data_IF_643061874797
#
_entry.id   IF_643061874797
#
_cell.length_a   1.000
_cell.length_b   1.000
_cell.length_c   1.000
_cell.angle_alpha   90.00
_cell.angle_beta   90.00
_cell.angle_gamma   90.00
#
_symmetry.space_group_name_H-M   'P 1'
#
loop_
_entity.id
_entity.type
_entity.pdbx_description
1 polymer ?
#
# COMPACT_ATOMS: atom_id res chain seq x y z
N UNK A 1 -6.74 2.53 -4.96
CA UNK A 1 -5.61 1.03 -4.31
C UNK A 1 -5.68 1.23 -3.60
N UNK A 2 -5.62 0.82 -1.93
CA UNK A 2 -4.74 1.30 -0.58
C UNK A 2 -3.11 0.54 -0.65
N UNK A 3 -2.41 1.21 -0.16
CA UNK A 3 -1.08 0.89 -0.08
C UNK A 3 -0.49 1.32 2.00
N UNK A 4 -0.40 -0.06 2.36
CA UNK A 4 0.02 0.04 3.58
C UNK A 4 1.47 -0.26 3.81
N UNK A 5 2.34 0.54 4.53
CA UNK A 5 3.66 0.42 4.55
C UNK A 5 3.52 -0.15 6.41
N UNK A 6 4.52 -0.97 6.24
CA UNK A 6 4.91 -1.86 6.87
C UNK A 6 5.83 -1.91 7.85
N UNK A 7 6.65 -2.69 8.53
CA UNK A 7 8.10 -2.73 9.12
C UNK A 7 8.60 -3.32 8.26
N UNK A 8 10.00 -3.12 8.40
CA UNK A 8 11.29 -3.79 7.44
C UNK A 8 11.28 -3.95 5.86
N UNK A 9 10.58 -2.96 5.42
CA UNK A 9 10.31 -1.72 3.85
C UNK A 9 9.55 -3.15 3.60
N UNK A 10 8.47 -3.96 3.91
CA UNK A 10 7.34 -4.45 3.80
C UNK A 10 6.23 -3.62 3.42
N UNK A 11 5.66 -3.78 2.08
CA UNK A 11 4.18 -2.99 1.71
C UNK A 11 3.26 -3.98 1.38
N UNK A 12 2.06 -3.57 1.87
CA UNK A 12 1.05 -4.56 1.86
C UNK A 12 0.04 -3.63 0.88
N UNK A 13 -0.86 -3.71 0.16
CA UNK A 13 -1.36 -3.26 -0.45
C UNK A 13 -3.19 -4.43 -0.94
N UNK A 14 -4.37 -3.57 -1.34
CA UNK A 14 -5.32 -3.76 -1.76
C UNK A 14 -6.26 -3.68 -2.30
N UNK A 15 -6.78 -3.74 -3.30
CA UNK A 15 -8.17 -3.01 -4.16
C UNK A 15 -9.57 -3.16 -3.01
N UNK A 16 -10.25 -1.50 -3.32
CA UNK A 16 -11.53 -1.55 -2.65
C UNK A 16 -11.50 -1.11 -1.38
N UNK A 17 -12.87 -2.15 -0.89
CA UNK A 17 -12.83 -2.09 0.60
C UNK A 17 -12.75 -3.73 0.86
N UNK A 18 -11.98 -3.76 2.49
CA UNK A 18 -11.35 -5.30 2.59
C UNK A 18 -12.91 -5.31 2.98
N UNK A 19 -13.25 -7.01 2.34
CA UNK A 19 -14.27 -7.45 3.19
C UNK A 19 -13.81 -8.52 4.32
N UNK A 20 -14.18 -8.84 5.50
CA UNK A 20 -13.90 -9.40 6.65
C UNK A 20 -13.63 -10.93 6.42
N UNK A 21 -14.48 -11.01 5.10
CA UNK A 21 -15.19 -12.34 4.19
C UNK A 21 -13.47 -12.80 3.53
N UNK A 22 -13.48 -12.25 2.81
CA UNK A 22 -12.37 -12.06 1.96
C UNK A 22 -11.23 -11.57 2.41
N UNK A 23 -10.49 -10.99 3.22
CA UNK A 23 -9.63 -10.88 3.47
C UNK A 23 -8.50 -11.14 2.93
N UNK A 24 -7.95 -12.54 2.99
CA UNK A 24 -6.78 -13.37 3.00
C UNK A 24 -6.90 -12.98 1.83
N UNK A 25 -7.62 -12.88 0.54
CA UNK A 25 -7.51 -13.22 -1.27
C UNK A 25 -7.36 -11.97 -1.71
N UNK A 26 -8.05 -10.58 -0.43
CA UNK A 26 -7.64 -9.23 -0.98
C UNK A 26 -6.55 -8.54 -0.44
N UNK A 27 -5.98 -9.52 0.60
CA UNK A 27 -4.45 -8.59 1.13
C UNK A 27 -3.21 -9.11 0.97
N UNK A 28 -2.52 -8.27 -0.37
CA UNK A 28 -1.38 -8.98 -0.56
C UNK A 28 0.19 -7.78 -0.07
N UNK A 29 1.07 -8.69 -0.02
CA UNK A 29 2.47 -8.28 0.47
C UNK A 29 3.23 -7.83 -1.00
N UNK A 30 3.67 -6.94 -1.22
CA UNK A 30 5.06 -6.48 -2.21
C UNK A 30 6.50 -6.11 -1.40
N UNK A 31 6.99 -5.10 -2.36
CA UNK A 31 8.35 -4.93 -2.05
C UNK A 31 8.77 -3.07 -2.74
N UNK A 32 9.48 -2.57 -2.06
CA UNK A 32 9.77 -1.38 -3.12
C UNK A 32 10.10 -1.89 -4.04
N UNK A 33 10.81 -2.67 -4.79
CA UNK A 33 11.21 -3.28 -6.48
C UNK A 33 10.14 -3.35 -7.22
N UNK A 34 8.99 -3.96 -6.36
CA UNK A 34 7.68 -4.84 -7.41
C UNK A 34 6.59 -3.56 -7.22
N UNK A 35 6.43 -2.56 -6.50
CA UNK A 35 5.71 -2.11 -6.12
C UNK A 35 5.54 -0.97 -7.47
N UNK A 36 6.51 -0.44 -8.08
CA UNK A 36 6.56 0.08 -9.10
C UNK A 36 5.40 -0.45 -10.14
N UNK A 37 5.91 -1.60 -10.45
CA UNK A 37 5.23 -2.51 -11.67
C UNK A 37 3.45 -2.19 -11.21
N UNK A 38 2.91 -2.62 -10.07
CA UNK A 38 1.85 -2.47 -9.53
C UNK A 38 0.95 -1.42 -9.71
N UNK A 39 1.83 -0.24 -9.42
CA UNK A 39 1.88 1.09 -9.78
C UNK A 39 0.92 1.67 -11.42
N UNK A 40 2.14 1.24 -11.91
CA UNK A 40 1.75 1.59 -13.39
C UNK A 40 0.66 0.51 -14.19
N UNK A 41 0.55 -0.98 -13.73
CA UNK A 41 0.02 -1.68 -14.14
C UNK A 41 -1.81 -0.86 -14.02
N UNK A 42 -1.78 -0.60 -12.42
CA UNK A 42 -3.18 0.01 -11.83
C UNK A 42 -3.43 1.51 -12.72
N UNK A 43 -2.52 1.78 -12.86
CA UNK A 43 -3.00 3.15 -13.69
C UNK A 43 -2.94 2.96 -15.38
N UNK A 44 -2.53 1.76 -16.09
CA UNK A 44 -2.83 1.47 -16.98
C UNK A 44 -4.38 0.85 -17.30
N UNK A 45 -4.43 0.29 -16.21
CA UNK A 45 -5.70 -0.42 -15.99
C UNK A 45 -7.30 0.35 -15.31
N UNK A 46 -6.88 1.42 -15.12
CA UNK A 46 -7.32 2.95 -14.32
C UNK A 46 -7.86 4.01 -15.18
N UNK A 47 -9.16 4.53 -15.79
CA UNK A 47 -9.29 6.06 -16.37
C UNK A 47 -8.76 6.63 -15.00
N UNK A 48 -8.37 8.25 -15.47
CA UNK A 48 -7.14 8.89 -14.92
C UNK A 48 -8.26 9.55 -13.72
N UNK A 49 -9.73 9.67 -14.29
CA UNK A 49 -10.70 10.45 -13.24
C UNK A 49 -10.96 9.80 -12.11
N UNK A 50 -10.93 7.89 -12.18
CA UNK A 50 -11.00 7.05 -10.92
C UNK A 50 -9.76 6.39 -10.54
N UNK A 51 -8.64 7.49 -10.69
CA UNK A 51 -7.74 6.78 -10.51
C UNK A 51 -7.38 7.40 -8.95
N UNK A 52 -7.10 6.41 -7.57
CA UNK A 52 -6.95 7.11 -6.47
C UNK A 52 -6.11 6.07 -5.81
N UNK A 53 -5.13 6.40 -5.06
CA UNK A 53 -4.14 5.97 -4.32
C UNK A 53 -4.44 6.07 -3.19
N UNK A 54 -4.22 5.49 -1.74
CA UNK A 54 -4.13 5.94 -0.70
C UNK A 54 -2.95 5.06 0.34
N UNK A 55 -2.30 6.30 0.81
CA UNK A 55 -0.90 5.36 1.64
C UNK A 55 -1.16 5.52 2.90
N UNK A 56 -0.64 4.42 3.49
CA UNK A 56 -1.03 4.71 5.27
C UNK A 56 0.32 3.99 5.50
N UNK A 57 0.83 4.84 6.57
CA UNK A 57 1.82 4.24 7.20
C UNK A 57 1.57 4.03 8.21
N UNK A 58 2.02 2.85 8.79
CA UNK A 58 2.02 2.35 9.93
C UNK A 58 3.28 2.98 10.94
N UNK A 59 2.70 3.06 12.50
CA UNK A 59 3.66 3.43 13.60
C UNK A 59 4.98 2.56 13.34
N UNK A 60 5.59 1.51 12.93
CA UNK A 60 6.15 0.83 12.76
C UNK A 60 7.23 1.18 11.64
N UNK A 61 6.15 1.87 10.39
CA UNK A 61 7.21 1.79 9.06
C UNK A 61 8.31 3.38 9.55
N UNK A 62 8.65 3.56 8.50
CA UNK A 62 10.06 4.16 8.51
C UNK A 62 9.99 5.43 7.77
N UNK A 63 9.91 6.72 8.02
CA UNK A 63 9.72 7.61 7.36
C UNK A 63 10.40 7.98 5.96
N UNK A 64 11.28 6.90 5.82
CA UNK A 64 12.38 6.84 4.59
C UNK A 64 11.33 6.00 3.28
N UNK A 65 10.15 5.07 4.22
CA UNK A 65 9.74 4.46 3.53
C UNK A 65 8.12 5.21 2.76
N UNK A 66 7.73 6.42 3.71
CA UNK A 66 6.86 6.97 3.03
C UNK A 66 7.36 7.66 2.34
N UNK A 67 8.43 8.37 1.92
CA UNK A 67 9.03 9.02 0.87
C UNK A 67 9.23 8.18 -0.31
N UNK A 68 10.12 7.29 0.16
CA UNK A 68 10.01 6.58 -1.22
C UNK A 68 8.98 5.71 -2.06
N UNK A 69 7.76 5.58 -1.40
CA UNK A 69 6.22 5.36 -2.24
C UNK A 69 5.85 7.01 -2.82
N UNK A 70 6.54 7.78 -2.27
CA UNK A 70 5.76 9.18 -2.84
C UNK A 70 6.90 9.44 -4.15
N UNK A 71 7.87 9.07 -3.93
CA UNK A 71 9.24 8.95 -5.34
C UNK A 71 8.11 8.11 -6.05
N UNK A 72 8.08 6.57 -5.80
CA UNK A 72 7.36 5.84 -6.73
C UNK A 72 6.08 6.22 -7.10
N UNK A 73 4.98 7.22 -6.94
CA UNK A 73 4.22 7.92 -7.57
C UNK A 73 4.96 8.80 -8.47
N UNK A 74 5.42 9.47 -8.16
CA UNK A 74 6.13 10.74 -9.26
C UNK A 74 6.84 10.37 -10.28
N UNK A 75 7.64 9.13 -10.28
CA UNK A 75 8.31 8.04 -10.80
C UNK A 75 7.07 7.67 -12.22
N UNK A 76 6.35 7.35 -11.57
CA UNK A 76 5.24 6.90 -12.51
C UNK A 76 4.05 7.75 -12.70
N UNK A 77 4.18 8.58 -12.61
CA UNK A 77 3.89 9.72 -13.31
C UNK A 77 2.43 10.08 -12.88
N UNK A 78 1.78 9.53 -11.95
CA UNK A 78 1.17 9.99 -11.37
C UNK A 78 0.90 11.41 -10.47
N UNK A 79 -0.38 11.57 -11.46
CA UNK A 79 -1.02 13.62 -10.82
C UNK A 79 -1.25 13.58 -9.45
N UNK A 80 -0.52 14.62 -9.06
CA UNK A 80 -1.05 14.90 -7.48
C UNK A 80 -2.33 15.42 -7.84
N UNK A 81 -2.75 14.91 -6.35
CA UNK A 81 -4.75 14.55 -6.24
C UNK A 81 -5.25 13.45 -6.46
N UNK A 82 -3.96 12.34 -6.93
CA UNK A 82 -4.38 11.00 -7.33
C UNK A 82 -4.15 9.85 -6.43
N UNK A 83 -3.25 10.40 -5.45
CA UNK A 83 -2.89 9.96 -4.17
C UNK A 83 -2.84 10.99 -2.98
N UNK A 84 -3.20 10.23 -1.77
CA UNK A 84 -3.47 11.08 -0.30
C UNK A 84 -3.40 10.00 0.64
N UNK A 85 -2.29 10.73 1.31
CA UNK A 85 -1.99 10.08 2.85
C UNK A 85 -3.14 10.43 3.68
N UNK A 86 -3.44 9.31 4.59
CA UNK A 86 -4.51 8.78 5.50
C UNK A 86 -3.89 8.08 6.43
N UNK A 87 -4.79 8.09 7.83
CA UNK A 87 -4.10 7.31 9.22
C UNK A 87 -4.85 5.85 8.80
N UNK A 88 -4.19 5.45 9.39
CA UNK A 88 -4.18 3.79 9.62
C UNK A 88 -5.35 3.68 10.30
N UNK A 89 -6.45 2.17 10.15
CA UNK A 89 -7.38 1.94 11.30
C UNK A 89 -6.72 0.71 11.94
N UNK A 90 -7.03 0.59 13.21
CA UNK A 90 -6.65 -0.52 14.09
C UNK A 90 -6.89 -1.93 13.46
N UNK A 91 -7.84 -1.94 12.71
CA UNK A 91 -7.95 -3.08 11.59
C UNK A 91 -6.93 -3.65 11.16
N UNK A 92 -6.25 -2.58 9.88
CA UNK A 92 -5.21 -2.79 9.34
C UNK A 92 -3.75 -2.77 10.01
N UNK A 93 -3.87 -2.35 11.06
CA UNK A 93 -2.65 -2.72 11.70
C UNK A 93 -2.23 -4.16 12.42
N UNK A 94 -3.88 -4.13 12.76
CA UNK A 94 -3.69 -6.08 13.06
C UNK A 94 -3.31 -6.69 11.95
N UNK A 95 -4.02 -6.53 11.35
CA UNK A 95 -3.80 -7.43 9.76
C UNK A 95 -2.21 -7.38 8.96
N UNK A 96 -1.36 -6.06 9.44
CA UNK A 96 -0.38 -6.02 9.19
C UNK A 96 0.77 -6.82 9.68
N UNK A 97 0.77 -7.03 11.53
CA UNK A 97 0.97 -7.49 12.27
C UNK A 97 0.63 -8.99 12.53
N UNK A 98 -0.06 -9.61 11.92
CA UNK A 98 -0.49 -10.94 11.72
C UNK A 98 0.10 -11.53 10.67
N UNK A 99 0.44 -10.93 9.53
CA UNK A 99 0.77 -10.74 8.29
C UNK A 99 2.42 -10.73 8.52
N UNK A 100 2.84 -10.44 9.19
CA UNK A 100 4.25 -10.17 9.99
C UNK A 100 4.91 -11.28 10.59
N UNK A 101 3.81 -11.51 11.44
CA UNK A 101 4.14 -12.74 12.22
C UNK A 101 3.99 -14.28 11.97
N UNK A 102 3.20 -14.00 10.66
CA UNK A 102 2.77 -15.51 9.91
C UNK A 102 4.69 -15.11 8.83
N UNK A 103 5.04 -14.11 8.37
CA UNK A 103 6.33 -14.34 7.66
C UNK A 103 7.60 -14.39 8.71
N UNK A 104 7.75 -14.41 9.31
CA UNK A 104 8.75 -14.05 10.53
C UNK A 104 9.59 -13.10 10.46
N UNK A 105 8.80 -11.92 9.71
CA UNK A 105 9.41 -10.53 10.10
C UNK A 105 9.42 -9.82 11.69
N UNK A 106 10.66 -10.22 11.93
CA UNK A 106 11.54 -9.36 12.89
C UNK A 106 11.39 -8.12 12.94
#
# INVERSE_FOLDING_TARGET
>A
MTILLGKADQIYYYYGQLDPNTISDQFKSTNFKEVRDLIVAKKKATPIDDLMYIIKSDSTSTFKNAIDILDEMSISAVPPGHYAEVDMTPQEAELIRLTEAANGVK
#
